data_IF_587732025766
#
_entry.id   IF_587732025766
#
_cell.length_a   1.000
_cell.length_b   1.000
_cell.length_c   1.000
_cell.angle_alpha   90.00
_cell.angle_beta   90.00
_cell.angle_gamma   90.00
#
_symmetry.space_group_name_H-M   'P 1'
#
loop_
_entity.id
_entity.type
_entity.pdbx_description
1 polymer ?
#
# COMPACT_ATOMS: atom_id res chain seq x y z
N UNK A 1 -41.36 -10.21 2.82
CA UNK A 1 -40.53 -9.13 2.45
C UNK A 1 -39.24 -8.86 3.46
N UNK A 2 -38.30 -9.61 3.51
CA UNK A 2 -37.16 -9.34 4.39
C UNK A 2 -35.84 -8.95 3.03
N UNK A 3 -35.89 -7.63 2.75
CA UNK A 3 -34.86 -6.91 2.04
C UNK A 3 -33.80 -6.09 3.30
N UNK A 4 -32.80 -5.78 2.86
CA UNK A 4 -31.44 -4.94 3.94
C UNK A 4 -31.08 -5.30 4.79
N UNK A 5 -30.93 -6.54 5.31
CA UNK A 5 -29.56 -7.27 6.24
C UNK A 5 -27.98 -7.79 5.68
N UNK A 6 -28.17 -7.26 4.26
CA UNK A 6 -27.02 -7.33 3.55
C UNK A 6 -25.74 -5.50 3.98
N UNK A 7 -26.62 -5.14 4.13
CA UNK A 7 -25.84 -3.68 4.01
C UNK A 7 -24.94 -3.61 5.24
N UNK A 8 -24.66 -4.22 6.59
CA UNK A 8 -24.32 -4.15 7.37
C UNK A 8 -22.73 -5.19 7.34
N UNK A 9 -22.81 -5.42 6.89
CA UNK A 9 -21.21 -5.90 6.29
C UNK A 9 -20.00 -5.42 5.95
N UNK A 10 -20.81 -4.89 4.62
CA UNK A 10 -20.32 -3.80 4.19
C UNK A 10 -19.84 -2.23 4.59
N UNK A 11 -20.39 -1.92 5.91
CA UNK A 11 -19.85 -1.05 6.55
C UNK A 11 -18.83 -1.55 7.81
N UNK A 12 -18.58 -2.03 8.11
CA UNK A 12 -17.66 -2.68 9.14
C UNK A 12 -15.91 -2.78 8.96
N UNK A 13 -16.06 -3.24 7.76
CA UNK A 13 -14.29 -3.04 7.19
C UNK A 13 -14.20 -1.24 7.05
N UNK A 14 -15.28 -0.55 6.41
CA UNK A 14 -15.38 0.80 6.16
C UNK A 14 -14.94 1.93 7.39
N UNK A 15 -15.73 1.55 7.96
CA UNK A 15 -15.59 1.80 9.85
C UNK A 15 -14.06 1.16 10.70
N UNK A 16 -13.52 0.17 9.87
CA UNK A 16 -11.72 -0.09 10.50
C UNK A 16 -11.22 0.68 9.71
N UNK A 17 -11.27 0.80 8.57
CA UNK A 17 -10.55 1.42 7.22
C UNK A 17 -10.29 3.48 7.89
N UNK A 18 -11.79 3.95 8.29
CA UNK A 18 -11.77 5.11 8.94
C UNK A 18 -10.66 5.32 10.03
N UNK A 19 -10.88 4.37 11.07
CA UNK A 19 -10.08 4.38 12.14
C UNK A 19 -8.81 4.67 12.14
N UNK A 20 -8.18 3.28 11.03
CA UNK A 20 -6.93 3.05 10.94
C UNK A 20 -6.48 4.39 10.20
N UNK A 21 -7.27 5.19 9.32
CA UNK A 21 -6.58 6.39 8.97
C UNK A 21 -6.77 7.60 9.96
N UNK A 22 -7.83 7.95 10.70
CA UNK A 22 -7.45 8.75 11.56
C UNK A 22 -6.33 8.18 12.70
N UNK A 23 -6.30 7.65 12.95
CA UNK A 23 -5.03 6.99 14.26
C UNK A 23 -3.59 7.00 13.08
N UNK A 24 -3.16 6.73 11.83
CA UNK A 24 -2.24 7.46 11.22
C UNK A 24 -2.11 8.43 11.34
N UNK A 25 -2.93 9.31 10.52
CA UNK A 25 -2.56 10.82 10.47
C UNK A 25 -2.86 11.45 12.07
N UNK A 26 -3.18 11.21 13.04
CA UNK A 26 -2.88 11.41 14.23
C UNK A 26 -1.24 11.62 14.64
N UNK A 27 -1.17 10.33 14.53
CA UNK A 27 0.91 9.73 14.60
C UNK A 27 1.44 10.69 13.53
N UNK A 28 1.06 10.75 12.56
CA UNK A 28 2.14 11.63 11.38
C UNK A 28 2.16 12.78 11.66
N UNK A 29 1.16 13.48 12.56
CA UNK A 29 0.88 14.75 12.95
C UNK A 29 1.68 15.12 13.78
N UNK A 30 1.71 14.03 14.84
CA UNK A 30 2.25 14.13 16.14
C UNK A 30 4.21 13.89 15.78
N UNK A 31 4.60 13.19 14.65
CA UNK A 31 5.74 13.54 14.23
C UNK A 31 6.69 11.79 15.12
N UNK A 32 5.65 11.69 15.60
CA UNK A 32 5.49 9.58 16.68
C UNK A 32 5.48 8.50 15.77
N UNK A 33 5.31 8.74 13.83
CA UNK A 33 4.98 7.59 13.23
C UNK A 33 6.20 7.25 12.75
N UNK A 34 7.11 8.66 12.22
CA UNK A 34 8.52 7.80 11.79
C UNK A 34 9.45 7.36 13.18
N UNK A 35 9.47 7.88 14.03
CA UNK A 35 10.05 6.86 14.82
C UNK A 35 9.58 5.51 15.14
N UNK A 36 8.83 5.03 14.76
CA UNK A 36 7.56 3.62 15.16
C UNK A 36 8.50 2.53 13.86
N UNK A 37 9.05 3.23 12.47
CA UNK A 37 9.14 2.48 11.00
C UNK A 37 10.18 2.30 11.65
N UNK A 38 10.59 1.43 10.30
CA UNK A 38 12.11 1.21 9.80
C UNK A 38 12.79 2.56 9.35
N UNK A 39 14.19 2.66 9.51
CA UNK A 39 15.31 3.34 8.78
C UNK A 39 14.77 3.84 7.23
N UNK A 40 14.30 2.66 6.49
CA UNK A 40 14.19 2.64 5.09
C UNK A 40 13.01 3.40 4.79
N UNK A 41 12.20 3.00 5.61
CA UNK A 41 10.46 3.34 5.44
C UNK A 41 10.65 4.91 5.57
N UNK A 42 11.22 5.21 6.79
CA UNK A 42 11.09 6.81 6.97
C UNK A 42 12.00 7.65 6.04
N UNK A 43 12.93 7.36 5.61
CA UNK A 43 12.97 7.92 4.80
C UNK A 43 12.62 7.89 3.31
N UNK A 44 11.59 6.45 2.64
CA UNK A 44 10.76 6.67 2.01
C UNK A 44 9.64 7.52 1.90
N UNK A 45 9.06 7.46 3.10
CA UNK A 45 7.92 8.49 3.46
C UNK A 45 8.35 10.11 3.54
N UNK A 46 9.78 10.09 4.14
CA UNK A 46 10.11 12.02 4.28
C UNK A 46 10.22 12.23 2.63
N UNK A 47 10.77 11.43 1.73
CA UNK A 47 10.77 11.75 0.53
C UNK A 47 9.25 11.56 -0.45
N UNK A 48 8.54 10.51 -0.10
CA UNK A 48 7.19 10.87 -0.93
C UNK A 48 5.93 11.95 -0.41
N UNK A 49 6.49 12.53 0.79
CA UNK A 49 5.21 13.52 1.64
C UNK A 49 4.90 14.33 0.47
N UNK A 50 4.20 14.62 0.04
CA UNK A 50 3.49 15.61 -0.86
C UNK A 50 3.83 17.02 -0.17
N UNK A 51 3.52 16.86 1.34
CA UNK A 51 3.82 18.22 2.03
C UNK A 51 5.32 18.68 2.16
N UNK A 52 5.80 17.85 2.17
CA UNK A 52 7.34 17.90 2.71
C UNK A 52 8.55 18.24 1.74
N UNK A 53 9.78 18.46 2.25
CA UNK A 53 10.76 19.38 1.66
C UNK A 53 11.18 18.49 0.70
N UNK A 54 10.84 17.34 -0.03
CA UNK A 54 11.26 17.27 -1.07
C UNK A 54 10.28 17.53 -1.94
N UNK A 55 9.36 17.83 -1.93
CA UNK A 55 7.85 18.01 -2.61
C UNK A 55 7.99 18.68 -4.18
N UNK A 56 8.61 19.74 -4.00
CA UNK A 56 8.90 21.10 -4.31
C UNK A 56 10.40 20.76 -5.44
N UNK A 57 11.28 19.36 -5.54
CA UNK A 57 12.15 19.23 -6.35
C UNK A 57 11.90 17.83 -7.04
N UNK A 58 10.65 17.61 -7.37
CA UNK A 58 9.68 17.00 -8.17
C UNK A 58 8.23 17.31 -9.04
N UNK A 59 8.59 16.43 -10.40
CA UNK A 59 7.46 17.26 -11.13
C UNK A 59 6.48 16.73 -10.61
N UNK A 60 5.95 15.45 -10.15
CA UNK A 60 5.11 14.97 -9.70
C UNK A 60 5.34 14.63 -8.33
N UNK A 61 3.83 14.69 -7.63
CA UNK A 61 3.70 14.34 -6.07
C UNK A 61 2.43 13.30 -6.15
N UNK A 62 2.43 12.46 -5.30
CA UNK A 62 0.99 11.93 -4.50
C UNK A 62 -0.03 12.60 -4.29
N UNK A 63 -0.39 12.21 -5.02
CA UNK A 63 -2.15 13.06 -4.01
C UNK A 63 -1.98 12.67 -3.13
N UNK A 64 -3.76 13.36 -2.55
CA UNK A 64 -3.89 12.89 -0.88
C UNK A 64 -4.33 11.55 -0.71
N UNK A 65 -5.47 10.82 -1.95
CA UNK A 65 -5.86 9.58 -1.27
C UNK A 65 -4.58 8.37 -1.74
N UNK A 66 -3.87 8.75 -2.91
CA UNK A 66 -2.40 7.83 -2.87
C UNK A 66 -1.96 7.85 -1.34
N UNK A 67 -1.13 9.12 -1.27
CA UNK A 67 -0.72 9.64 -0.08
C UNK A 67 -1.14 8.95 1.26
N UNK A 68 -2.37 9.42 1.29
CA UNK A 68 -3.16 8.33 2.31
C UNK A 68 -3.44 6.94 2.51
N UNK A 69 -3.20 6.01 1.15
CA UNK A 69 -3.67 4.47 1.20
C UNK A 69 -1.71 4.36 1.23
N UNK A 70 -0.98 4.85 1.57
CA UNK A 70 0.77 4.32 1.60
C UNK A 70 0.49 4.59 3.24
N UNK A 71 0.09 5.86 3.92
CA UNK A 71 0.56 5.90 4.90
C UNK A 71 -0.55 4.94 5.60
N UNK A 72 -1.60 4.37 5.50
CA UNK A 72 -2.70 3.85 6.36
C UNK A 72 -1.91 1.96 5.90
N UNK A 73 -1.07 1.68 5.15
CA UNK A 73 -0.59 0.53 4.96
C UNK A 73 0.55 0.35 5.34
N UNK A 74 1.37 1.29 5.34
CA UNK A 74 2.78 1.47 6.30
C UNK A 74 2.09 1.24 7.84
N UNK A 75 0.89 1.58 8.34
CA UNK A 75 1.03 2.09 9.50
C UNK A 75 0.19 0.36 10.40
N UNK A 76 -0.50 -0.29 9.47
CA UNK A 76 -0.65 -1.39 9.99
C UNK A 76 0.28 -2.53 9.47
N UNK A 77 0.97 -2.10 8.44
CA UNK A 77 2.31 -3.19 8.76
C UNK A 77 3.41 -2.97 9.38
N UNK A 78 4.09 -2.13 9.59
CA UNK A 78 4.80 -1.89 10.43
C UNK A 78 4.78 -0.88 11.89
N UNK A 79 3.77 -0.48 12.25
CA UNK A 79 3.53 0.08 13.66
C UNK A 79 2.47 -1.02 14.47
N UNK A 80 1.43 -1.18 13.79
CA UNK A 80 0.12 -2.05 14.36
C UNK A 80 0.95 -3.83 14.00
N UNK A 81 1.75 -4.00 13.47
CA UNK A 81 2.73 -5.19 13.14
C UNK A 81 1.16 -6.19 13.06
N UNK A 82 0.60 -6.35 12.12
CA UNK A 82 -0.33 -6.81 11.67
C UNK A 82 -0.51 -8.75 11.01
N UNK A 83 -0.94 -9.44 11.77
CA UNK A 83 -0.29 -10.85 11.02
C UNK A 83 -1.50 -11.44 10.54
N UNK A 84 -2.72 -10.85 10.31
CA UNK A 84 -4.00 -11.76 10.02
C UNK A 84 -5.46 -10.65 10.22
N UNK A 85 -6.37 -10.96 9.41
CA UNK A 85 -7.24 -9.80 9.50
C UNK A 85 -8.05 -9.96 11.13
N UNK A 86 -7.98 -11.28 11.38
CA UNK A 86 -8.26 -10.67 12.74
C UNK A 86 -7.56 -10.35 14.03
N UNK A 87 -6.52 -9.96 13.78
CA UNK A 87 -5.09 -9.39 14.86
C UNK A 87 -5.25 -7.89 14.17
N UNK A 88 -5.98 -7.25 13.20
CA UNK A 88 -6.13 -6.16 12.44
C UNK A 88 -7.74 -5.47 13.38
N UNK A 89 -8.64 -6.25 13.83
CA UNK A 89 -9.52 -5.86 14.18
C UNK A 89 -9.51 -5.67 15.96
N UNK A 90 -8.75 -6.90 16.15
CA UNK A 90 -8.61 -6.54 18.01
C UNK A 90 -7.43 -5.79 18.38
N UNK A 91 -6.38 -4.80 17.47
CA UNK A 91 -5.63 -4.08 17.33
C UNK A 91 -6.47 -2.41 17.38
N UNK A 92 -7.25 -2.37 16.63
CA UNK A 92 -7.64 -1.19 16.18
C UNK A 92 -9.14 -0.86 17.27
N UNK A 93 -10.36 -1.88 17.09
CA UNK A 93 -11.42 -1.74 17.57
C UNK A 93 -12.29 -3.15 17.38
N UNK A 94 -11.77 -3.55 18.70
CA UNK A 94 -12.54 -5.34 19.00
C UNK A 94 -14.26 -5.23 18.84
N UNK A 95 -14.64 -4.13 19.31
CA UNK A 95 -16.24 -4.11 19.56
C UNK A 95 -16.56 -4.59 18.24
N UNK A 96 -16.19 -4.30 16.47
CA UNK A 96 -16.45 -3.99 16.10
C UNK A 96 -16.65 -5.49 15.03
N UNK A 97 -15.74 -6.12 15.84
CA UNK A 97 -16.27 -7.87 15.72
C UNK A 97 -17.29 -8.56 16.09
N UNK A 98 -18.18 -7.60 17.11
CA UNK A 98 -19.81 -8.49 17.32
C UNK A 98 -20.72 -7.39 16.08
N UNK A 99 -20.17 -6.75 15.23
CA UNK A 99 -21.19 -6.33 14.53
C UNK A 99 -20.88 -7.37 13.03
N UNK A 100 -20.16 -7.97 13.11
CA UNK A 100 -20.10 -9.09 12.00
C UNK A 100 -20.06 -10.00 12.00
N UNK A 101 -20.65 -11.17 11.26
CA UNK A 101 -20.67 -12.88 11.37
C UNK A 101 -19.49 -13.30 10.68
N UNK A 102 -18.71 -12.96 11.85
CA UNK A 102 -17.31 -13.36 12.17
C UNK A 102 -16.66 -14.54 12.45
N UNK A 103 -17.78 -16.01 12.42
CA UNK A 103 -17.27 -16.87 12.26
C UNK A 103 -16.00 -17.34 11.57
N UNK A 104 -16.15 -16.94 10.44
CA UNK A 104 -15.31 -16.80 9.51
C UNK A 104 -14.19 -16.54 9.03
N UNK A 105 -13.79 -15.59 10.38
CA UNK A 105 -12.55 -14.46 10.00
C UNK A 105 -11.44 -15.39 11.09
N UNK A 106 -11.60 -16.54 11.70
CA UNK A 106 -10.44 -17.87 12.23
C UNK A 106 -10.10 -18.49 11.45
N UNK A 107 -10.74 -18.53 10.09
CA UNK A 107 -10.88 -19.61 9.16
C UNK A 107 -9.15 -19.13 8.60
N UNK A 108 -8.44 -20.35 8.58
CA UNK A 108 -6.62 -20.39 7.59
C UNK A 108 -6.69 -19.29 6.38
N UNK A 109 -7.67 -19.12 5.40
CA UNK A 109 -7.83 -18.66 4.53
C UNK A 109 -7.46 -16.79 4.67
N UNK A 110 -7.36 -16.36 6.43
CA UNK A 110 -7.45 -15.48 6.64
C UNK A 110 -6.27 -15.74 7.66
N UNK A 111 -5.56 -16.39 7.83
CA UNK A 111 -4.50 -15.85 9.00
C UNK A 111 -3.01 -15.24 8.44
N UNK A 112 -3.19 -14.48 6.96
CA UNK A 112 -2.20 -13.96 6.37
C UNK A 112 -2.88 -12.25 6.57
N UNK A 113 -2.21 -11.16 6.70
CA UNK A 113 -2.53 -9.82 6.36
C UNK A 113 -3.59 -10.15 4.98
N UNK A 114 -4.16 -9.11 4.75
CA UNK A 114 -5.17 -8.64 3.12
C UNK A 114 -5.66 -7.34 3.63
N UNK A 115 -4.88 -6.49 2.61
CA UNK A 115 -5.43 -5.28 2.26
C UNK A 115 -6.17 -4.86 1.31
N UNK A 116 -6.88 -4.15 1.15
CA UNK A 116 -8.18 -3.75 -0.30
C UNK A 116 -8.16 -2.38 0.31
N UNK A 117 -7.27 -1.95 -0.94
CA UNK A 117 -7.30 -0.22 -1.53
C UNK A 117 -8.17 -0.07 -2.74
N UNK A 118 -9.46 0.71 -2.15
CA UNK A 118 -10.26 1.19 -3.23
C UNK A 118 -9.95 2.37 -3.48
N UNK A 119 -9.84 2.61 -4.69
CA UNK A 119 -9.94 3.88 -5.54
C UNK A 119 -10.14 3.82 -6.65
N UNK A 120 -10.65 5.35 -7.15
CA UNK A 120 -11.69 5.80 -8.42
C UNK A 120 -10.83 5.07 -9.81
N UNK A 121 -10.87 5.26 -10.65
CA UNK A 121 -10.68 4.70 -11.99
C UNK A 121 -9.77 6.14 -12.36
N UNK A 122 -8.76 6.32 -12.60
CA UNK A 122 -7.65 7.33 -13.23
C UNK A 122 -7.05 8.15 -12.19
N UNK A 123 -7.25 7.66 -10.74
CA UNK A 123 -6.46 7.97 -9.84
C UNK A 123 -5.00 7.49 -9.40
N UNK A 124 -4.44 7.18 -10.40
CA UNK A 124 -3.33 6.05 -10.12
C UNK A 124 -3.06 5.16 -9.47
N UNK A 125 -3.86 4.23 -9.20
CA UNK A 125 -3.53 3.11 -8.51
C UNK A 125 -2.15 2.56 -9.10
N UNK A 126 -1.82 2.30 -10.01
CA UNK A 126 -0.21 1.86 -10.48
C UNK A 126 0.71 2.54 -9.29
N UNK A 127 0.54 4.06 -9.42
CA UNK A 127 2.00 4.71 -8.92
C UNK A 127 1.65 4.00 -7.43
N UNK A 128 0.42 4.08 -6.55
CA UNK A 128 0.50 3.61 -4.81
C UNK A 128 0.91 1.80 -5.28
N UNK A 129 0.53 1.28 -6.41
CA UNK A 129 1.17 -0.10 -6.36
C UNK A 129 2.75 -0.21 -6.84
N UNK A 130 3.57 0.56 -7.07
CA UNK A 130 5.01 0.51 -7.33
C UNK A 130 5.94 1.73 -6.03
N UNK A 131 4.82 2.58 -5.35
CA UNK A 131 5.44 2.46 -3.86
C UNK A 131 5.69 1.29 -3.11
N UNK A 132 4.42 0.36 -2.88
CA UNK A 132 4.26 -0.44 -2.37
C UNK A 132 5.34 -1.92 -2.61
N UNK A 133 5.46 -1.55 -3.83
CA UNK A 133 6.65 -2.36 -4.33
C UNK A 133 8.08 -1.97 -4.06
N UNK A 134 8.51 -0.98 -4.47
CA UNK A 134 9.57 -0.29 -3.79
C UNK A 134 9.69 -0.32 -2.05
N UNK A 135 8.63 0.01 -1.52
CA UNK A 135 8.41 0.33 0.01
C UNK A 135 9.44 -1.61 0.68
N UNK A 136 8.50 -2.61 0.13
CA UNK A 136 8.75 -3.94 0.78
C UNK A 136 10.15 -3.99 0.16
N UNK A 137 10.25 -4.10 -1.34
CA UNK A 137 11.82 -4.56 -1.97
C UNK A 137 12.68 -3.57 -1.10
N UNK A 138 13.02 -2.37 -1.24
CA UNK A 138 14.40 -2.03 -0.41
C UNK A 138 14.96 -2.15 1.15
N UNK A 139 13.39 -2.12 1.60
CA UNK A 139 13.57 -2.65 3.16
C UNK A 139 13.88 -4.19 3.34
N UNK A 140 13.59 -5.04 2.28
CA UNK A 140 13.90 -6.47 2.15
C UNK A 140 15.61 -6.65 2.22
N UNK A 141 15.86 -5.25 1.48
CA UNK A 141 17.56 -5.31 0.77
C UNK A 141 18.56 -5.24 1.86
N UNK A 142 17.72 -4.14 2.66
CA UNK A 142 18.54 -3.15 3.60
C UNK A 142 18.20 -3.36 4.91
N UNK A 143 17.58 -4.02 5.16
CA UNK A 143 17.02 -4.11 6.83
C UNK A 143 17.26 -5.06 6.98
N UNK A 144 18.55 -6.09 7.36
CA UNK A 144 18.50 -7.46 7.90
C UNK A 144 18.10 -7.66 8.89
N UNK A 145 17.85 -6.97 9.86
CA UNK A 145 16.98 -7.07 11.30
C UNK A 145 15.88 -7.66 11.01
N UNK A 146 14.54 -7.28 9.73
CA UNK A 146 13.41 -7.45 9.90
C UNK A 146 13.65 -8.73 8.99
N UNK A 147 14.16 -9.53 8.50
CA UNK A 147 14.32 -10.73 7.88
C UNK A 147 12.65 -11.45 8.03
N UNK A 148 11.88 -11.60 6.73
CA UNK A 148 10.60 -11.94 7.28
C UNK A 148 9.31 -11.04 7.09
N UNK A 149 9.58 -9.59 7.18
CA UNK A 149 8.62 -8.98 7.37
C UNK A 149 8.33 -7.86 6.19
N UNK A 150 9.68 -7.99 5.02
CA UNK A 150 9.34 -7.43 3.92
C UNK A 150 9.79 -8.27 2.89
N UNK A 151 9.47 -8.47 1.33
CA UNK A 151 9.63 -8.95 0.62
C UNK A 151 10.22 -8.74 -0.32
N UNK A 152 10.81 -9.31 -1.32
CA UNK A 152 12.01 -9.00 -2.29
C UNK A 152 11.37 -9.89 -3.75
N UNK A 153 10.16 -10.60 -3.56
CA UNK A 153 9.61 -11.37 -4.44
C UNK A 153 7.97 -11.13 -4.35
N UNK A 154 7.46 -10.78 -5.98
CA UNK A 154 5.82 -10.28 -5.85
C UNK A 154 5.43 -10.85 -6.87
N UNK A 155 4.14 -11.10 -6.55
CA UNK A 155 3.39 -12.10 -7.50
C UNK A 155 2.02 -10.91 -7.71
N UNK A 156 2.28 -10.13 -9.32
CA UNK A 156 1.25 -9.61 -9.81
C UNK A 156 -0.17 -10.69 -10.42
N UNK A 157 -1.22 -9.68 -9.68
CA UNK A 157 -2.25 -10.85 -10.66
C UNK A 157 -3.70 -9.74 -10.75
N UNK A 158 -3.43 -9.93 -12.52
CA UNK A 158 -4.59 -8.92 -13.65
C UNK A 158 -5.75 -10.11 -13.46
N UNK A 159 -6.92 -9.32 -13.25
CA UNK A 159 -8.62 -9.95 -13.45
C UNK A 159 -8.70 -10.23 -14.65
N UNK A 160 -8.06 -9.62 -15.86
CA UNK A 160 -8.22 -9.49 -17.67
C UNK A 160 -7.13 -9.29 -18.02
N UNK A 161 -7.23 -9.57 -19.35
CA UNK A 161 -5.80 -9.06 -20.55
C UNK A 161 -5.70 -8.00 -20.60
N UNK A 162 -6.46 -7.01 -20.38
CA UNK A 162 -6.71 -5.69 -20.58
C UNK A 162 -5.73 -4.85 -19.75
N UNK A 163 -5.98 -5.26 -18.79
CA UNK A 163 -5.76 -4.96 -17.13
C UNK A 163 -4.18 -5.90 -16.71
N UNK A 164 -4.09 -6.57 -17.40
CA UNK A 164 -2.50 -7.67 -17.40
C UNK A 164 -1.56 -6.52 -18.53
N UNK A 165 -1.79 -6.17 -20.03
CA UNK A 165 -1.25 -5.69 -20.94
C UNK A 165 -0.69 -4.23 -20.25
N UNK A 166 -1.80 -3.70 -19.55
CA UNK A 166 -1.26 -2.05 -18.77
C UNK A 166 -0.98 -2.40 -17.77
N UNK A 167 -0.03 -3.89 -17.00
CA UNK A 167 0.63 -3.81 -15.91
C UNK A 167 2.02 -4.00 -16.87
N UNK A 168 1.78 -4.59 -18.04
CA UNK A 168 3.21 -4.86 -18.40
C UNK A 168 3.45 -3.46 -19.02
N UNK A 169 3.04 -2.40 -19.67
CA UNK A 169 3.33 -1.39 -20.48
C UNK A 169 3.92 -0.81 -19.21
N UNK A 170 3.49 -0.53 -17.75
CA UNK A 170 3.18 0.27 -16.76
C UNK A 170 5.11 -0.45 -16.35
N UNK A 171 5.36 -1.94 -15.86
CA UNK A 171 6.80 -2.47 -15.60
C UNK A 171 7.60 -2.53 -16.55
N UNK A 172 7.37 -2.90 -17.71
CA UNK A 172 8.15 -3.09 -19.43
C UNK A 172 8.51 -2.16 -20.02
N UNK A 173 7.46 -1.13 -20.29
CA UNK A 173 7.14 -0.46 -21.12
C UNK A 173 6.10 -1.46 -22.67
N UNK A 174 5.81 -0.07 -23.29
CA UNK A 174 5.10 -0.93 -24.49
C UNK A 174 5.76 -1.69 -25.33
N UNK A 175 4.64 -2.35 -26.17
CA UNK A 175 5.13 -3.54 -26.43
C UNK A 175 5.64 -2.62 -28.07
N UNK A 176 6.68 -3.63 -28.73
CA UNK A 176 6.67 -3.03 -30.00
C UNK A 176 6.15 -4.09 -31.37
N UNK A 177 6.42 -3.63 -32.54
CA UNK A 177 5.97 -4.56 -33.40
C UNK A 177 6.68 -5.56 -33.70
N UNK A 178 8.04 -6.27 -32.99
CA UNK A 178 8.71 -7.02 -33.04
C UNK A 178 8.03 -8.43 -32.11
N UNK A 179 7.59 -7.60 -30.69
CA UNK A 179 6.77 -8.21 -29.81
C UNK A 179 7.75 -8.19 -28.30
N UNK A 180 8.93 -7.50 -28.71
CA UNK A 180 10.06 -6.81 -27.15
C UNK A 180 9.20 -5.70 -26.46
N UNK A 181 9.82 -5.40 -25.22
CA UNK A 181 9.49 -4.14 -25.27
C UNK A 181 10.45 -3.25 -24.05
N UNK A 182 10.67 -2.56 -24.22
CA UNK A 182 11.60 -1.07 -23.42
C UNK A 182 11.31 -1.01 -22.25
N UNK A 183 11.95 -1.22 -21.10
CA UNK A 183 11.95 -0.86 -19.79
C UNK A 183 11.91 0.97 -19.73
N UNK A 184 12.54 1.58 -20.18
CA UNK A 184 12.98 3.15 -20.07
C UNK A 184 11.50 3.75 -20.93
N UNK A 185 11.10 3.36 -21.47
CA UNK A 185 9.26 3.22 -22.13
C UNK A 185 8.22 3.01 -21.02
N UNK A 186 8.47 2.27 -19.81
CA UNK A 186 7.22 2.09 -18.81
C UNK A 186 6.98 3.04 -17.94
N UNK A 187 6.51 3.54 -17.48
CA UNK A 187 5.93 4.56 -17.06
C UNK A 187 6.54 4.06 -15.59
N UNK A 188 6.97 3.18 -14.92
CA UNK A 188 7.79 2.96 -13.95
C UNK A 188 9.09 3.59 -13.63
N UNK A 189 9.70 3.04 -15.27
CA UNK A 189 11.17 4.15 -15.79
C UNK A 189 11.10 5.65 -15.75
N UNK A 190 9.74 6.01 -16.74
CA UNK A 190 9.59 7.77 -16.35
C UNK A 190 9.19 8.50 -15.08
N UNK A 191 8.63 7.94 -14.11
CA UNK A 191 8.45 8.09 -13.26
C UNK A 191 9.51 7.90 -11.47
N UNK A 192 10.14 7.29 -12.22
CA UNK A 192 11.35 6.79 -11.04
C UNK A 192 11.70 7.87 -10.12
N UNK A 193 11.86 9.18 -10.38
CA UNK A 193 12.42 10.19 -9.63
C UNK A 193 11.02 10.34 -8.85
N UNK A 194 9.57 9.76 -8.50
CA UNK A 194 8.80 9.77 -7.97
C UNK A 194 8.99 8.97 -7.20
N UNK A 195 9.38 7.52 -7.09
CA UNK A 195 9.19 6.05 -6.14
C UNK A 195 10.65 6.40 -5.43
N UNK A 196 11.29 6.84 -6.38
CA UNK A 196 13.29 5.97 -5.95
C UNK A 196 13.64 7.14 -5.42
N UNK A 197 14.25 7.38 -3.92
CA UNK A 197 14.93 8.60 -3.59
C UNK A 197 16.49 8.16 -4.08
N UNK A 198 17.25 9.35 -4.73
CA UNK A 198 18.55 9.22 -4.90
C UNK A 198 19.57 8.51 -4.60
N UNK A 199 19.45 8.56 -2.97
CA UNK A 199 20.23 7.24 -1.80
C UNK A 199 19.80 6.09 -2.61
N UNK A 200 18.70 5.64 -3.42
CA UNK A 200 18.43 4.17 -2.90
C UNK A 200 18.80 3.76 -5.07
N UNK A 201 19.01 4.66 -5.32
CA UNK A 201 19.09 4.04 -6.83
C UNK A 201 20.02 3.42 -7.16
N UNK A 202 21.42 2.75 -6.48
CA UNK A 202 22.27 2.00 -6.97
C UNK A 202 22.03 0.14 -6.91
#
# INVERSE_FOLDING_TARGET
MAGAKSLGTGTTPLKLADIITKMANKEWKDETFLEKVSPITRDLLRFWDPEGGFSDLREFNFHEGQWQAILNAVYVHEILKIKSVHSMYMAVRPELLNEMDLLDIKKDKYEHPKYCIKMATGTGKTWVMSAFLIWQYLNARHEESQTGRFSKNFLLIAPGIIVYERLLDAYLGKRKEDGTRNFEESDFSKFEKLFVPPAYKD
#
